data_IF_321716928457
#
_entry.id   IF_321716928457
#
_cell.length_a   1.000
_cell.length_b   1.000
_cell.length_c   1.000
_cell.angle_alpha   90.00
_cell.angle_beta   90.00
_cell.angle_gamma   90.00
#
_symmetry.space_group_name_H-M   'P 1'
#
loop_
_entity.id
_entity.type
_entity.pdbx_description
1 polymer ?
#
# COMPACT_ATOMS: atom_id res chain seq x y z
N UNK A 1 21.01 4.53 3.77
CA UNK A 1 19.86 5.32 2.62
C UNK A 1 18.99 6.36 3.91
N UNK A 2 19.55 6.25 4.80
CA UNK A 2 18.72 7.88 5.50
C UNK A 2 19.28 8.78 5.65
N UNK A 3 20.56 9.35 5.43
CA UNK A 3 21.35 10.29 4.63
C UNK A 3 20.97 10.97 3.65
N UNK A 4 20.70 9.46 2.86
CA UNK A 4 20.42 9.86 1.31
C UNK A 4 19.16 10.28 0.62
N UNK A 5 17.94 10.36 1.77
CA UNK A 5 16.44 11.16 1.86
C UNK A 5 16.49 11.88 2.43
N UNK A 6 17.64 12.32 3.15
CA UNK A 6 17.26 13.59 4.46
C UNK A 6 17.34 15.00 3.48
N UNK A 7 17.19 15.07 2.43
CA UNK A 7 17.29 16.25 1.80
C UNK A 7 16.63 16.28 0.36
N UNK A 8 15.64 17.29 -0.02
CA UNK A 8 15.38 17.13 -1.35
C UNK A 8 15.84 17.35 -2.17
N UNK A 9 15.03 16.71 -3.20
CA UNK A 9 15.60 16.63 -5.07
C UNK A 9 16.14 15.96 -5.28
N UNK A 10 16.33 14.58 -4.20
CA UNK A 10 17.56 13.98 -4.62
C UNK A 10 16.83 12.47 -5.50
N UNK A 11 17.95 12.27 -6.02
CA UNK A 11 18.14 10.39 -6.66
C UNK A 11 18.95 9.45 -5.94
N UNK A 12 17.98 8.84 -5.68
CA UNK A 12 18.91 7.50 -4.93
C UNK A 12 19.21 6.66 -5.85
N UNK A 13 20.51 5.96 -6.16
CA UNK A 13 21.13 5.34 -6.59
C UNK A 13 21.66 4.31 -5.78
N UNK A 14 21.87 2.84 -6.26
CA UNK A 14 22.71 1.91 -5.20
C UNK A 14 24.00 1.24 -6.23
N UNK A 15 25.18 1.14 -5.72
CA UNK A 15 26.48 0.37 -5.99
C UNK A 15 26.38 -0.56 -5.76
N UNK A 16 26.01 -1.18 -4.59
CA UNK A 16 25.61 -2.48 -3.65
C UNK A 16 24.71 -2.76 -3.70
N UNK A 17 24.67 -4.35 -3.42
CA UNK A 17 23.07 -4.94 -3.34
C UNK A 17 23.13 -5.50 -1.55
N UNK A 18 22.20 -6.08 -1.00
CA UNK A 18 22.27 -6.29 0.56
C UNK A 18 20.85 -5.98 0.79
N UNK A 19 21.15 -6.30 2.17
CA UNK A 19 20.00 -5.77 3.28
C UNK A 19 20.00 -4.64 4.03
N UNK A 20 19.50 -3.74 3.99
CA UNK A 20 19.77 -2.48 5.12
C UNK A 20 18.92 -2.92 6.01
N UNK A 21 19.16 -3.43 7.19
CA UNK A 21 18.52 -3.74 8.56
C UNK A 21 18.25 -2.29 9.36
N UNK A 22 17.12 -1.74 9.63
CA UNK A 22 16.79 -0.45 10.52
C UNK A 22 16.25 -0.99 11.68
N UNK A 23 16.81 0.06 12.83
CA UNK A 23 16.39 -0.41 13.88
C UNK A 23 15.52 0.62 14.79
N UNK A 24 14.60 1.61 13.39
CA UNK A 24 13.62 2.20 13.89
C UNK A 24 13.35 2.86 12.32
N UNK A 25 12.21 3.39 11.97
CA UNK A 25 11.37 3.83 11.13
C UNK A 25 12.05 4.83 10.11
N UNK A 26 12.26 4.32 8.42
CA UNK A 26 13.00 5.12 7.93
C UNK A 26 11.81 5.97 7.05
N UNK A 27 12.52 7.36 7.68
CA UNK A 27 11.08 8.31 7.22
C UNK A 27 11.80 9.44 6.22
N UNK A 28 11.03 8.99 4.81
CA UNK A 28 10.84 9.78 3.76
C UNK A 28 10.26 11.33 3.70
N UNK A 29 10.70 12.08 4.78
CA UNK A 29 10.26 13.80 5.28
C UNK A 29 10.44 14.85 4.01
N UNK A 30 11.10 14.60 2.97
CA UNK A 30 11.79 15.43 2.26
C UNK A 30 10.60 15.20 0.73
N UNK A 31 10.27 16.19 0.30
CA UNK A 31 9.92 16.10 -1.34
C UNK A 31 10.82 16.09 -2.34
N UNK A 32 10.37 15.27 -3.83
CA UNK A 32 10.83 15.56 -4.86
C UNK A 32 12.11 14.14 -4.54
N UNK A 33 11.83 13.27 -3.96
CA UNK A 33 12.75 11.99 -3.82
C UNK A 33 12.31 11.24 -4.75
N UNK A 34 13.61 10.41 -5.76
CA UNK A 34 13.38 9.44 -6.08
C UNK A 34 14.32 7.94 -5.64
N UNK A 35 13.54 6.83 -5.32
CA UNK A 35 14.59 5.73 -4.87
C UNK A 35 14.88 4.97 -5.99
N UNK A 36 15.57 4.37 -6.40
CA UNK A 36 16.06 3.41 -8.00
C UNK A 36 16.70 2.74 -7.42
N UNK A 37 15.79 1.13 -6.97
CA UNK A 37 16.54 0.00 -6.44
C UNK A 37 17.21 -0.74 -7.64
N UNK A 38 16.53 -0.95 -9.25
CA UNK A 38 17.10 -0.86 -9.90
C UNK A 38 18.30 -1.33 -10.26
N UNK A 39 19.15 -0.03 -9.66
CA UNK A 39 20.34 0.07 -10.38
C UNK A 39 21.30 -0.42 -9.09
N UNK A 40 20.77 -1.08 -8.10
CA UNK A 40 21.91 -1.94 -7.15
C UNK A 40 21.77 -3.03 -8.31
N UNK A 41 23.45 -3.90 -7.94
CA UNK A 41 23.50 -4.79 -8.09
C UNK A 41 23.14 -6.24 -7.92
N UNK A 42 23.23 -7.03 -8.51
CA UNK A 42 23.02 -8.97 -7.41
C UNK A 42 21.39 -8.77 -8.02
N UNK A 43 21.33 -9.17 -6.70
CA UNK A 43 19.97 -9.48 -5.53
C UNK A 43 18.81 -7.96 -5.32
N UNK A 44 20.16 -7.29 -5.53
CA UNK A 44 19.36 -5.73 -5.54
C UNK A 44 18.75 -5.21 -3.88
N UNK A 45 18.51 -4.50 -3.78
CA UNK A 45 18.54 -3.84 -1.90
C UNK A 45 16.76 -4.52 -1.30
N UNK A 46 17.01 -5.04 -0.21
CA UNK A 46 15.90 -5.46 0.94
C UNK A 46 16.27 -4.13 1.55
N UNK A 47 14.98 -4.22 2.50
CA UNK A 47 15.00 -2.92 3.69
C UNK A 47 14.39 -3.85 4.62
N UNK A 48 15.14 -4.23 6.08
CA UNK A 48 14.04 -5.05 7.06
C UNK A 48 14.40 -4.43 8.18
N UNK A 49 14.03 -5.08 9.19
CA UNK A 49 13.70 -4.58 10.76
C UNK A 49 12.19 -4.05 11.33
N UNK A 50 12.18 -2.56 10.48
CA UNK A 50 10.99 -1.59 10.25
C UNK A 50 10.42 -1.06 9.08
N UNK A 51 9.45 -0.40 9.02
CA UNK A 51 8.73 0.33 8.19
C UNK A 51 10.06 1.26 7.44
N UNK A 52 8.88 1.06 5.62
CA UNK A 52 9.35 3.05 5.24
C UNK A 52 7.99 3.98 5.00
N UNK A 53 8.27 4.90 5.99
CA UNK A 53 7.00 5.47 6.04
C UNK A 53 7.98 7.14 5.14
N UNK A 54 6.47 7.18 3.96
CA UNK A 54 6.45 8.27 3.38
C UNK A 54 5.55 9.04 3.43
N UNK A 55 6.39 10.41 3.98
CA UNK A 55 5.59 12.14 4.91
C UNK A 55 5.99 12.99 4.33
N UNK A 56 6.23 13.04 2.78
CA UNK A 56 6.53 14.13 2.23
C UNK A 56 5.71 13.92 0.50
N UNK A 57 5.48 14.77 -0.26
CA UNK A 57 4.98 14.72 -1.82
C UNK A 57 6.01 15.08 -2.62
N UNK A 58 5.53 14.71 -3.68
CA UNK A 58 6.25 13.98 -5.18
C UNK A 58 7.72 12.77 -4.58
N UNK A 59 7.24 12.04 -4.30
CA UNK A 59 8.24 10.84 -4.06
C UNK A 59 7.60 9.63 -5.26
N UNK A 60 9.16 8.74 -5.14
CA UNK A 60 8.97 8.18 -6.15
C UNK A 60 9.82 6.54 -5.67
N UNK A 61 9.08 5.59 -5.70
CA UNK A 61 9.65 4.27 -4.79
C UNK A 61 9.91 3.13 -6.02
N UNK A 62 11.04 2.61 -6.46
CA UNK A 62 11.26 1.26 -7.49
C UNK A 62 12.41 0.71 -7.25
N UNK A 63 11.47 -1.02 -7.49
CA UNK A 63 12.31 -2.25 -7.08
C UNK A 63 12.84 -2.22 -5.91
N UNK A 64 12.23 -1.63 -4.62
CA UNK A 64 12.74 -2.04 -3.65
C UNK A 64 11.92 -3.52 -2.84
N UNK A 65 12.46 -4.02 -2.07
CA UNK A 65 11.79 -4.91 -1.18
C UNK A 65 11.44 -4.77 0.47
N UNK A 66 10.52 -4.48 0.93
CA UNK A 66 10.46 -4.58 2.40
C UNK A 66 9.97 -5.49 3.22
N UNK A 67 10.79 -6.14 4.53
CA UNK A 67 10.50 -7.10 4.89
C UNK A 67 10.42 -6.34 6.29
N UNK A 68 9.87 -5.84 7.27
CA UNK A 68 9.81 -5.64 8.29
C UNK A 68 10.22 -6.34 9.39
N UNK A 69 9.14 -7.61 9.11
CA UNK A 69 9.67 -8.79 10.38
C UNK A 69 8.56 -8.07 11.84
N UNK A 70 8.79 -9.02 12.81
CA UNK A 70 7.77 -8.41 14.11
C UNK A 70 9.25 -8.07 14.87
N UNK A 71 10.66 -8.37 14.64
CA UNK A 71 11.79 -8.29 15.39
C UNK A 71 11.86 -6.86 16.61
N UNK A 72 11.09 -5.90 15.87
CA UNK A 72 10.76 -4.68 16.90
C UNK A 72 9.39 -4.40 17.12
N UNK A 73 9.17 -4.06 18.39
CA UNK A 73 7.69 -3.84 18.23
C UNK A 73 7.32 -2.31 18.41
N UNK A 74 5.79 -2.34 17.83
CA UNK A 74 5.19 -1.73 16.95
C UNK A 74 4.11 -1.66 16.25
N UNK A 75 3.57 -0.32 15.32
CA UNK A 75 2.83 -0.89 14.34
C UNK A 75 2.89 -0.18 13.26
N UNK A 76 3.41 -1.50 11.85
CA UNK A 76 4.59 -0.96 10.97
C UNK A 76 4.18 -1.61 10.06
N UNK A 77 2.96 -1.06 9.07
CA UNK A 77 3.08 -1.25 7.64
C UNK A 77 4.74 -1.35 6.97
N UNK A 78 4.74 -2.11 5.98
CA UNK A 78 5.72 -2.08 5.40
C UNK A 78 6.41 -0.84 4.15
N UNK A 79 5.60 -0.11 3.47
CA UNK A 79 6.04 0.71 2.64
C UNK A 79 4.53 1.60 2.44
N UNK A 80 4.89 3.00 2.64
CA UNK A 80 3.41 3.74 2.33
C UNK A 80 3.55 4.89 2.85
N UNK A 81 2.01 5.60 3.16
CA UNK A 81 1.91 7.23 3.97
C UNK A 81 0.53 7.82 3.84
N UNK A 82 0.69 8.75 4.12
CA UNK A 82 -0.66 9.28 4.38
C UNK A 82 -0.45 10.45 4.49
N UNK A 83 -2.15 11.03 3.73
CA UNK A 83 -2.05 12.73 3.45
C UNK A 83 -1.16 13.43 2.72
N UNK A 84 -0.71 12.68 1.83
CA UNK A 84 0.78 13.08 0.89
C UNK A 84 -0.45 13.19 -0.79
N UNK A 85 1.11 14.11 -1.26
CA UNK A 85 0.45 13.59 -3.19
C UNK A 85 1.51 13.38 -3.78
N UNK A 86 1.18 12.88 -5.04
CA UNK A 86 2.23 12.69 -6.14
C UNK A 86 2.67 11.48 -5.75
N UNK A 87 3.01 10.36 -5.28
CA UNK A 87 3.53 8.94 -5.44
C UNK A 87 3.35 7.93 -6.10
N UNK A 88 4.66 7.41 -6.32
CA UNK A 88 5.21 6.26 -6.98
C UNK A 88 5.35 5.73 -6.66
N UNK A 89 4.69 3.74 -6.65
CA UNK A 89 5.61 3.18 -5.73
C UNK A 89 5.39 1.78 -7.19
N UNK A 90 6.47 1.77 -7.54
CA UNK A 90 6.47 0.58 -8.67
C UNK A 90 7.82 -0.67 -8.30
N UNK A 91 7.21 -1.84 -9.17
CA UNK A 91 7.82 -2.71 -9.09
C UNK A 91 8.73 -2.95 -7.06
N UNK A 92 7.57 -2.50 -6.71
CA UNK A 92 8.39 -2.98 -5.26
C UNK A 92 7.77 -4.16 -4.55
N UNK A 93 8.60 -4.81 -4.17
CA UNK A 93 8.07 -6.23 -2.93
C UNK A 93 7.56 -6.08 -1.62
N UNK A 94 6.75 -5.89 -0.82
CA UNK A 94 6.50 -6.17 0.42
C UNK A 94 5.85 -6.86 1.10
N UNK A 95 6.46 -7.76 2.26
CA UNK A 95 6.06 -8.77 2.68
C UNK A 95 6.64 -8.48 4.44
N UNK A 96 5.72 -9.22 5.45
CA UNK A 96 5.88 -9.84 6.76
C UNK A 96 5.82 -8.22 7.23
N UNK A 97 4.76 -7.19 7.22
CA UNK A 97 4.92 -6.01 7.98
C UNK A 97 3.19 -7.09 8.91
N UNK A 98 3.58 -5.95 9.83
CA UNK A 98 2.55 -6.77 11.36
C UNK A 98 1.16 -5.93 11.22
N UNK A 99 0.69 -4.36 10.35
CA UNK A 99 -0.33 -3.91 10.64
C UNK A 99 -0.69 -4.62 8.79
N UNK A 100 -0.72 -3.66 7.62
CA UNK A 100 -0.53 -3.29 6.62
C UNK A 100 0.64 -3.61 5.78
N UNK A 101 0.65 -3.76 4.45
CA UNK A 101 1.90 -4.22 3.45
C UNK A 101 2.12 -2.68 2.76
N UNK A 102 0.99 -2.41 2.36
CA UNK A 102 1.30 -1.06 1.01
C UNK A 102 0.19 -0.21 0.79
N UNK A 103 0.16 0.50 1.83
CA UNK A 103 -1.13 1.62 2.05
C UNK A 103 -0.72 3.15 2.04
N UNK A 104 -0.90 3.84 0.82
CA UNK A 104 -0.97 5.35 0.47
C UNK A 104 -3.04 5.86 1.23
N UNK A 105 -3.38 6.16 2.03
CA UNK A 105 -4.23 6.67 2.69
C UNK A 105 -4.54 8.21 2.13
N UNK A 106 -5.38 8.49 1.58
CA UNK A 106 -5.75 9.97 1.51
C UNK A 106 -7.29 9.92 1.07
N UNK A 107 -7.95 11.41 0.03
CA UNK A 107 -8.90 11.33 -0.45
C UNK A 107 -9.75 12.79 0.03
N UNK A 108 -10.38 12.70 -0.03
CA UNK A 108 -11.32 14.31 -0.15
C UNK A 108 -11.60 14.32 1.17
N UNK A 109 -11.33 15.78 1.55
CA UNK A 109 -11.82 15.87 2.95
C UNK A 109 -12.47 17.24 3.11
N UNK A 110 -13.24 17.35 4.19
CA UNK A 110 -14.19 17.86 4.42
C UNK A 110 -14.15 19.82 4.43
N UNK A 111 -12.09 19.85 4.98
CA UNK A 111 -11.35 21.33 5.02
C UNK A 111 -11.33 21.37 3.56
N UNK A 112 -11.45 20.53 2.33
CA UNK A 112 -11.01 20.63 0.79
C UNK A 112 -9.48 20.77 0.60
N UNK A 113 -8.76 20.00 1.35
CA UNK A 113 -7.11 19.25 1.14
C UNK A 113 -7.39 17.81 0.89
N UNK A 114 -7.82 18.25 -0.67
CA UNK A 114 -7.62 17.02 -1.24
C UNK A 114 -6.35 16.15 -1.18
N UNK A 115 -6.20 14.73 -1.39
CA UNK A 115 -5.12 14.38 -1.21
C UNK A 115 -4.89 13.17 -2.17
N UNK A 116 -4.00 12.82 -3.12
CA UNK A 116 -4.00 11.96 -4.55
C UNK A 116 -2.83 12.06 -5.47
N UNK A 117 -3.01 11.88 -6.49
CA UNK A 117 -2.17 11.45 -7.61
C UNK A 117 -1.34 10.29 -6.91
N UNK A 118 -1.74 9.17 -6.77
CA UNK A 118 -1.35 7.56 -6.56
C UNK A 118 -1.14 6.87 -7.62
N UNK A 119 0.02 6.51 -7.76
CA UNK A 119 0.65 5.02 -8.65
C UNK A 119 0.87 3.62 -7.92
N UNK A 120 0.40 2.95 -7.60
CA UNK A 120 1.24 1.45 -7.24
C UNK A 120 0.72 0.73 -8.63
N UNK A 121 1.82 0.51 -9.07
CA UNK A 121 2.39 -0.73 -10.00
C UNK A 121 2.53 -1.99 -9.92
N UNK A 122 2.88 -2.73 -10.87
CA UNK A 122 3.82 -3.66 -10.93
C UNK A 122 4.24 -4.35 -9.38
N UNK A 123 3.95 -4.17 -8.35
CA UNK A 123 4.19 -4.54 -7.30
C UNK A 123 3.58 -6.22 -6.51
N UNK A 124 4.26 -6.97 -5.82
CA UNK A 124 4.01 -7.83 -4.63
C UNK A 124 3.95 -7.34 -3.42
N UNK A 125 2.80 -7.07 -2.85
CA UNK A 125 2.19 -7.15 -1.89
C UNK A 125 1.30 -8.67 -1.45
N UNK A 126 2.75 -9.16 -0.39
CA UNK A 126 2.21 -11.01 0.10
C UNK A 126 2.55 -10.79 1.53
N UNK A 127 2.17 -12.00 2.00
CA UNK A 127 2.13 -13.01 3.49
C UNK A 127 2.67 -11.46 4.32
N UNK A 128 1.24 -10.55 5.07
CA UNK A 128 1.19 -10.07 6.29
C UNK A 128 0.99 -11.15 7.29
N UNK A 129 2.09 -10.47 8.49
CA UNK A 129 2.18 -10.83 9.61
C UNK A 129 0.96 -11.36 10.70
N UNK A 130 0.21 -12.36 10.46
CA UNK A 130 -1.42 -12.21 11.09
C UNK A 130 -1.13 -12.19 12.98
N UNK A 131 0.02 -13.50 13.38
CA UNK A 131 0.40 -13.40 14.80
C UNK A 131 1.54 -13.16 14.87
N UNK A 132 1.65 -11.77 15.47
CA UNK A 132 2.88 -10.61 15.78
C UNK A 132 3.11 -10.03 17.27
N UNK A 133 3.72 -9.47 17.32
CA UNK A 133 3.92 -8.91 18.48
C UNK A 133 2.95 -7.27 18.46
N UNK A 134 2.13 -7.50 17.40
CA UNK A 134 1.59 -5.94 17.26
C UNK A 134 0.57 -6.04 18.43
N UNK A 135 0.04 -5.10 18.97
CA UNK A 135 -0.39 -4.75 20.44
C UNK A 135 -1.82 -4.62 20.05
N UNK A 136 -2.45 -4.76 18.98
CA UNK A 136 -4.03 -5.06 19.30
C UNK A 136 -4.13 -6.69 19.14
N UNK A 137 -3.16 -7.35 19.07
CA UNK A 137 -3.26 -8.44 19.00
C UNK A 137 -3.45 -9.60 17.30
N UNK A 138 -4.07 -10.28 17.06
CA UNK A 138 -4.11 -10.78 15.85
C UNK A 138 -4.31 -9.64 14.45
N UNK A 139 -3.75 -9.15 13.36
CA UNK A 139 -3.45 -8.60 12.59
C UNK A 139 -2.99 -9.22 11.25
N UNK A 140 -2.76 -8.65 10.16
CA UNK A 140 -2.09 -9.30 8.99
C UNK A 140 -3.10 -8.99 7.83
N UNK A 141 -2.97 -7.46 7.17
CA UNK A 141 -3.75 -6.96 6.34
C UNK A 141 -2.95 -6.19 4.94
N UNK A 142 -3.87 -6.44 4.19
CA UNK A 142 -2.83 -6.08 2.49
C UNK A 142 -3.20 -4.54 2.61
N UNK A 143 -3.60 -3.90 2.25
CA UNK A 143 -3.68 -2.34 2.18
C UNK A 143 -4.76 -1.49 2.14
N UNK A 144 -4.21 -0.26 2.80
CA UNK A 144 -5.61 0.76 2.23
C UNK A 144 -4.97 1.99 1.10
N UNK A 145 -6.08 1.35 0.31
CA UNK A 145 -5.62 2.48 -0.87
C UNK A 145 -6.92 3.63 -0.99
N UNK A 146 -6.54 5.14 -0.77
CA UNK A 146 -7.26 6.21 -0.92
C UNK A 146 -6.94 7.17 -1.70
N UNK A 147 -7.20 8.68 -1.71
CA UNK A 147 -6.71 9.10 -2.49
C UNK A 147 -7.82 10.15 -3.68
N UNK A 148 -7.48 10.80 -4.80
CA UNK A 148 -8.15 11.47 -5.67
C UNK A 148 -7.26 11.09 -7.12
N UNK A 149 -7.84 10.70 -8.02
CA UNK A 149 -7.00 10.49 -8.79
C UNK A 149 -5.82 9.50 -8.91
N UNK A 150 -6.63 7.69 -8.97
CA UNK A 150 -4.98 7.50 -8.32
C UNK A 150 -5.51 6.25 -9.63
N UNK A 151 -4.31 5.46 -9.48
CA UNK A 151 -4.24 4.50 -10.40
C UNK A 151 -3.33 3.12 -9.62
N UNK A 152 -4.01 1.93 -9.53
CA UNK A 152 -3.75 0.56 -8.83
C UNK A 152 -3.61 -0.46 -9.75
N UNK A 153 -2.57 -0.57 -10.33
CA UNK A 153 -2.69 -1.94 -11.79
C UNK A 153 -1.54 -2.65 -11.34
N UNK A 154 -2.14 -3.87 -12.10
CA UNK A 154 -0.42 -5.26 -12.48
C UNK A 154 -0.31 -5.48 -11.06
N UNK A 155 -0.98 -5.33 -9.82
CA UNK A 155 -0.37 -5.71 -8.69
C UNK A 155 -0.64 -7.31 -8.07
N UNK A 156 -0.24 -7.92 -7.20
CA UNK A 156 -0.47 -9.46 -6.98
C UNK A 156 -0.67 -8.97 -5.38
N UNK A 157 -1.88 -9.39 -5.11
CA UNK A 157 -2.34 -8.98 -3.06
C UNK A 157 -2.61 -10.40 -2.93
N UNK A 158 -1.79 -10.68 -1.95
CA UNK A 158 -2.02 -12.38 -1.41
C UNK A 158 -1.43 -12.69 -0.06
N UNK A 159 -2.28 -13.60 0.51
CA UNK A 159 -2.22 -14.14 1.80
C UNK A 159 -2.69 -13.32 3.17
N UNK A 160 -3.34 -12.48 3.32
CA UNK A 160 -3.74 -11.31 3.99
C UNK A 160 -5.16 -11.83 4.53
N UNK A 161 -5.72 -11.98 5.80
CA UNK A 161 -6.55 -12.04 6.52
C UNK A 161 -7.87 -11.14 6.03
N UNK A 162 -7.54 -9.72 6.03
CA UNK A 162 -8.02 -8.98 5.43
C UNK A 162 -7.79 -7.60 4.59
N UNK A 163 -8.13 -6.50 3.80
CA UNK A 163 -7.74 -5.76 3.45
C UNK A 163 -6.99 -5.84 2.30
N UNK A 164 -7.89 -6.11 1.32
CA UNK A 164 -7.30 -6.94 -0.39
C UNK A 164 -7.94 -6.28 -1.40
N UNK A 165 -7.63 -5.02 -1.52
CA UNK A 165 -7.49 -3.89 -0.52
C UNK A 165 -8.34 -3.23 0.25
N UNK A 166 -8.59 -2.89 1.14
CA UNK A 166 -9.54 -1.68 1.57
C UNK A 166 -9.51 -0.29 0.81
N UNK A 167 -10.28 -0.12 0.51
CA UNK A 167 -10.52 1.48 -0.02
C UNK A 167 -11.17 2.17 1.47
N UNK A 168 -10.23 3.11 0.97
CA UNK A 168 -10.22 4.19 1.69
C UNK A 168 -11.61 5.19 1.80
N UNK A 169 -12.46 5.86 2.46
CA UNK A 169 -13.74 6.66 2.29
C UNK A 169 -13.40 8.36 1.35
N UNK A 170 -14.42 8.04 0.96
CA UNK A 170 -14.30 9.72 -0.02
C UNK A 170 -13.39 9.28 -1.15
N UNK A 171 -13.09 8.46 -1.53
CA UNK A 171 -11.95 8.27 -2.92
C UNK A 171 -12.69 8.11 -4.64
N UNK A 172 -12.32 9.47 -5.07
CA UNK A 172 -12.67 9.78 -6.35
C UNK A 172 -11.53 9.56 -7.28
N UNK A 173 -11.94 9.05 -8.40
CA UNK A 173 -11.41 8.87 -10.21
C UNK A 173 -9.91 8.13 -9.46
N UNK A 174 -10.64 6.56 -9.10
CA UNK A 174 -9.69 5.53 -8.92
C UNK A 174 -9.67 4.62 -9.85
N UNK A 175 -8.84 4.00 -9.53
CA UNK A 175 -8.99 2.79 -11.01
C UNK A 175 -8.10 1.50 -10.02
N UNK A 176 -9.10 0.74 -9.97
CA UNK A 176 -8.33 -0.81 -9.74
C UNK A 176 -8.50 -1.58 -10.45
N UNK A 177 -6.97 -1.93 -11.82
CA UNK A 177 -7.15 -2.86 -13.08
C UNK A 177 -6.02 -3.54 -12.80
N UNK A 178 -6.51 -4.92 -13.49
CA UNK A 178 -5.73 -6.26 -14.02
C UNK A 178 -4.74 -6.18 -12.59
N UNK A 179 -5.30 -6.23 -11.57
CA UNK A 179 -4.97 -6.85 -10.26
C UNK A 179 -4.93 -8.51 -10.04
N UNK A 180 -4.43 -9.16 -9.22
CA UNK A 180 -4.48 -10.58 -8.73
C UNK A 180 -4.91 -10.70 -7.44
N UNK A 181 -6.13 -10.84 -7.21
CA UNK A 181 -6.41 -11.37 -5.35
C UNK A 181 -6.34 -12.69 -5.28
N UNK A 182 -5.33 -13.07 -4.17
CA UNK A 182 -5.75 -14.33 -3.95
C UNK A 182 -5.22 -14.52 -2.61
N UNK A 183 -6.32 -15.86 -2.33
CA UNK A 183 -6.18 -16.00 -0.62
C UNK A 183 -6.42 -15.63 0.28
N UNK A 184 -7.36 -14.55 0.44
CA UNK A 184 -7.70 -13.65 1.84
C UNK A 184 -8.21 -14.60 2.52
N UNK A 185 -8.45 -14.03 4.02
CA UNK A 185 -8.85 -14.47 5.03
C UNK A 185 -10.24 -14.75 5.35
N UNK A 186 -10.50 -13.43 6.49
CA UNK A 186 -11.69 -12.92 6.65
C UNK A 186 -12.69 -11.86 5.39
N UNK A 187 -11.72 -11.02 4.90
CA UNK A 187 -12.38 -9.86 3.73
C UNK A 187 -11.76 -9.93 2.83
N UNK A 188 -12.12 -10.04 1.35
CA UNK A 188 -11.33 -9.82 0.60
C UNK A 188 -11.32 -8.15 0.22
N UNK A 189 -12.09 -7.95 -0.78
CA UNK A 189 -11.76 -6.19 -1.19
C UNK A 189 -13.33 -5.61 -0.33
N UNK A 190 -12.73 -4.36 -0.04
CA UNK A 190 -14.27 -3.51 0.76
C UNK A 190 -13.60 -2.14 0.95
N UNK A 191 -15.13 -1.25 1.58
CA UNK A 191 -14.52 0.03 1.80
C UNK A 191 -15.29 0.95 0.97
N UNK A 192 -14.57 1.68 0.74
CA UNK A 192 -15.14 3.34 0.07
C UNK A 192 -15.94 3.88 0.70
N UNK A 193 -16.51 4.20 1.95
CA UNK A 193 -17.46 4.55 2.94
C UNK A 193 -17.34 6.27 2.22
N UNK A 194 -18.54 6.84 2.18
CA UNK A 194 -18.52 7.98 2.00
C UNK A 194 -19.16 8.44 3.72
N UNK A 195 -18.22 9.55 3.91
CA UNK A 195 -18.36 10.04 5.32
C UNK A 195 -18.95 11.49 5.48
N UNK A 196 -19.37 12.11 4.83
CA UNK A 196 -20.45 13.31 4.42
C UNK A 196 -21.07 13.68 3.45
N UNK A 197 -22.00 14.47 3.65
CA UNK A 197 -23.28 14.61 2.60
C UNK A 197 -22.57 15.35 1.47
N UNK A 198 -22.73 15.33 0.32
CA UNK A 198 -22.06 15.79 -1.12
C UNK A 198 -20.74 14.96 -1.03
N UNK A 199 -20.13 14.38 -0.25
CA UNK A 199 -18.61 13.07 -0.72
C UNK A 199 -18.95 11.80 -1.01
N UNK A 200 -18.33 11.05 -2.27
CA UNK A 200 -19.00 10.51 -2.88
C UNK A 200 -17.69 9.61 -3.14
N UNK A 201 -17.75 7.96 -3.20
CA UNK A 201 -16.83 7.44 -3.90
C UNK A 201 -17.09 7.14 -5.36
N UNK A 202 -15.96 7.15 -5.98
CA UNK A 202 -15.78 6.74 -7.57
C UNK A 202 -14.68 5.94 -7.55
N UNK A 203 -15.42 4.64 -7.97
CA UNK A 203 -13.83 3.43 -8.14
C UNK A 203 -14.45 2.91 -9.89
N UNK A 204 -13.19 2.50 -10.65
CA UNK A 204 -13.51 1.64 -11.31
C UNK A 204 -12.33 0.59 -11.36
N UNK A 205 -13.13 -0.62 -10.90
CA UNK A 205 -12.29 -1.72 -10.81
C UNK A 205 -12.66 -2.59 -12.58
N UNK A 206 -11.21 -2.95 -13.05
CA UNK A 206 -11.66 -3.72 -14.13
C UNK A 206 -10.34 -4.55 -14.11
N UNK A 207 -10.88 -5.57 -14.88
CA UNK A 207 -10.16 -7.08 -15.52
C UNK A 207 -9.17 -7.16 -14.08
N UNK A 208 -9.31 -7.40 -12.78
CA UNK A 208 -8.97 -7.86 -11.83
C UNK A 208 -9.48 -9.27 -11.70
N UNK A 209 -8.53 -10.28 -11.01
CA UNK A 209 -8.73 -11.75 -10.85
C UNK A 209 -8.98 -11.88 -9.38
N UNK A 210 -9.82 -12.00 -9.00
CA UNK A 210 -10.42 -12.80 -7.24
C UNK A 210 -10.37 -14.51 -7.45
N UNK A 211 -9.25 -15.01 -6.85
CA UNK A 211 -9.29 -16.73 -6.56
C UNK A 211 -9.05 -16.84 -5.06
N UNK A 212 -10.25 -17.54 -4.52
CA UNK A 212 -9.67 -17.85 -3.18
C UNK A 212 -8.82 -19.40 -3.20
N UNK A 213 -8.74 -19.66 -1.90
CA UNK A 213 -7.18 -20.16 -1.58
C UNK A 213 -7.93 -20.98 0.16
N UNK A 214 -6.84 -21.19 0.56
CA UNK A 214 -6.97 -22.52 1.54
C UNK A 214 -7.60 -21.59 3.01
N UNK A 215 -7.23 -20.69 3.16
CA UNK A 215 -7.65 -19.47 4.22
C UNK A 215 -8.53 -18.78 4.16
N UNK A 216 -9.45 -18.71 2.71
CA UNK A 216 -10.17 -18.25 2.50
C UNK A 216 -11.72 -18.77 3.40
N UNK A 217 -12.40 -17.80 4.15
CA UNK A 217 -13.93 -17.98 4.57
C UNK A 217 -14.92 -17.70 3.64
N UNK A 218 -14.88 -16.54 3.33
CA UNK A 218 -15.58 -16.02 2.35
C UNK A 218 -15.43 -16.13 0.72
N UNK A 219 -15.41 -17.40 0.37
CA UNK A 219 -14.99 -17.89 -1.02
C UNK A 219 -16.02 -16.95 -2.27
N UNK A 220 -17.07 -16.25 -1.92
CA UNK A 220 -17.61 -15.71 -2.96
C UNK A 220 -17.93 -14.52 -3.13
N UNK A 221 -17.36 -13.61 -1.69
CA UNK A 221 -17.60 -12.20 -0.99
C UNK A 221 -16.09 -12.16 -1.93
N UNK A 222 -16.10 -11.21 -3.01
CA UNK A 222 -14.76 -10.40 -3.48
C UNK A 222 -14.97 -9.00 -3.55
N UNK A 223 -16.13 -8.45 -2.98
CA UNK A 223 -16.25 -6.88 -2.83
C UNK A 223 -17.30 -6.71 -1.79
N UNK A 224 -17.38 -5.37 -1.07
CA UNK A 224 -18.54 -5.24 -0.08
C UNK A 224 -18.18 -4.00 0.22
N UNK A 225 -19.21 -3.21 -0.48
CA UNK A 225 -19.52 -2.21 -0.77
C UNK A 225 -19.93 -1.27 0.53
N UNK A 226 -19.28 -0.88 1.20
CA UNK A 226 -20.19 -0.02 2.23
C UNK A 226 -20.35 1.41 2.17
N UNK A 227 -21.69 1.51 2.61
CA UNK A 227 -22.39 2.81 2.60
C UNK A 227 -22.89 3.47 1.71
N UNK A 228 -23.61 4.86 1.80
CA UNK A 228 -24.56 5.21 0.88
C UNK A 228 -23.67 6.69 0.01
N UNK A 229 -24.07 6.55 -1.25
CA UNK A 229 -23.34 7.85 -1.80
C UNK A 229 -22.23 7.39 -2.94
N UNK A 230 -21.68 6.27 -2.83
CA UNK A 230 -20.65 5.42 -3.96
C UNK A 230 -21.04 4.70 -4.74
N UNK A 231 -19.90 4.96 -5.89
CA UNK A 231 -20.31 4.49 -7.25
C UNK A 231 -19.21 3.77 -7.60
N UNK A 232 -19.49 2.92 -7.92
CA UNK A 232 -18.45 1.46 -8.55
C UNK A 232 -19.23 1.07 -9.55
N UNK A 233 -17.88 0.88 -10.64
CA UNK A 233 -17.82 0.10 -11.71
C UNK A 233 -16.74 -1.04 -11.01
N UNK A 234 -17.75 -1.99 -11.46
CA UNK A 234 -17.09 -3.65 -11.40
C UNK A 234 -17.38 -4.32 -12.78
N UNK A 235 -16.01 -4.36 -13.18
CA UNK A 235 -16.05 -6.02 -14.22
C UNK A 235 -14.52 -6.84 -13.70
N UNK A 236 -14.55 -7.43 -13.53
CA UNK A 236 -13.69 -8.66 -12.78
C UNK A 236 -14.10 -9.84 -13.10
#
# INVERSE_FOLDING_TARGET
LRDAVSRPGRIVVFDVCGTINLTERLKIGNSNITILGQTAPGQGITIAGTDVLIAADNVIVRYLRVRPGDSVEGEWDCLGGAHINDIVLDHCSVSWGIDELMSLYGGLNPDGADTGNYTISNCLISESLRLSNHYKGAHGYGAIWGGTNTSYYNNIIAHHDSRNPRLASNVIYTELKNNVIYNWGGNSSYGGESTAENFYTKVNMVNSYYKFGPSTKAKYKIFDVSGTGSHYYINV
#
